data_IF_715589722989
#
_entry.id   IF_715589722989
#
_cell.length_a   1.000
_cell.length_b   1.000
_cell.length_c   1.000
_cell.angle_alpha   90.00
_cell.angle_beta   90.00
_cell.angle_gamma   90.00
#
_symmetry.space_group_name_H-M   'P 1'
#
loop_
_entity.id
_entity.type
_entity.pdbx_description
1 polymer ?
#
# COMPACT_ATOMS: atom_id res chain seq x y z
N UNK A 1 -17.82 -2.12 -4.34
CA UNK A 1 -17.18 -1.58 -3.18
C UNK A 1 -17.33 -0.41 -2.33
N UNK A 2 -17.14 0.03 -1.16
CA UNK A 2 -17.06 0.53 -0.63
C UNK A 2 -16.42 2.03 0.17
N UNK A 3 -16.69 2.82 0.71
CA UNK A 3 -15.68 3.25 1.32
C UNK A 3 -14.87 2.77 2.95
N UNK A 4 -15.66 1.76 3.05
CA UNK A 4 -15.00 1.11 4.65
C UNK A 4 -14.36 0.34 4.16
N UNK A 5 -13.98 -0.33 2.93
CA UNK A 5 -13.14 -1.40 2.25
C UNK A 5 -11.77 -0.38 2.11
N UNK A 6 -11.60 0.93 1.70
CA UNK A 6 -10.02 1.46 1.51
C UNK A 6 -10.09 2.10 2.29
N UNK A 7 -10.73 2.79 3.87
CA UNK A 7 -10.44 2.33 5.60
C UNK A 7 -9.63 1.35 5.54
N UNK A 8 -10.30 0.24 5.74
CA UNK A 8 -9.73 -1.05 5.94
C UNK A 8 -8.42 -0.82 5.05
N UNK A 9 -8.06 -1.23 4.21
CA UNK A 9 -6.94 -1.00 3.20
C UNK A 9 -5.73 -0.03 3.84
N UNK A 10 -5.92 1.02 3.96
CA UNK A 10 -5.40 1.75 4.90
C UNK A 10 -4.75 1.74 6.31
N UNK A 11 -6.30 1.13 6.87
CA UNK A 11 -5.92 0.51 8.37
C UNK A 11 -5.39 -0.43 8.68
N UNK A 12 -5.09 -1.22 7.64
CA UNK A 12 -4.29 -2.57 7.71
C UNK A 12 -2.64 -2.81 7.24
N UNK A 13 -2.49 -1.72 6.16
CA UNK A 13 -1.20 -1.28 5.84
C UNK A 13 -0.02 -0.51 6.85
N UNK A 14 -0.89 0.34 7.52
CA UNK A 14 -0.42 1.17 8.78
C UNK A 14 -0.09 1.00 9.42
N UNK A 15 -1.01 -0.22 9.88
CA UNK A 15 -1.14 -1.03 11.58
C UNK A 15 -2.08 -0.08 12.20
N UNK A 16 -2.84 0.71 12.04
CA UNK A 16 -3.53 1.57 12.79
C UNK A 16 -5.07 1.46 12.73
N UNK A 17 -6.08 1.57 13.96
CA UNK A 17 -7.27 2.36 13.11
C UNK A 17 -7.35 3.46 12.65
N UNK A 18 -7.17 4.05 13.20
CA UNK A 18 -7.04 5.93 12.61
C UNK A 18 -5.46 6.27 11.86
N UNK A 19 -5.72 5.92 10.83
CA UNK A 19 -4.11 6.14 9.95
C UNK A 19 -4.21 7.60 9.33
N UNK A 20 -3.31 8.81 9.53
CA UNK A 20 -3.10 9.81 9.50
C UNK A 20 -2.70 10.20 8.15
N UNK A 21 -3.62 9.72 6.83
CA UNK A 21 -3.11 9.88 5.65
C UNK A 21 -4.19 10.73 4.56
N UNK A 22 -5.02 11.04 5.20
CA UNK A 22 -5.89 12.18 4.67
C UNK A 22 -6.50 12.93 6.02
N UNK A 23 -6.49 14.42 5.72
CA UNK A 23 -6.98 15.40 7.22
C UNK A 23 -8.49 15.05 6.96
N UNK A 24 -9.67 15.28 6.28
CA UNK A 24 -10.69 14.68 5.76
C UNK A 24 -11.13 13.35 6.28
N UNK A 25 -10.13 12.60 6.54
CA UNK A 25 -10.59 11.12 6.38
C UNK A 25 -10.69 10.25 5.13
N UNK A 26 -10.40 9.06 5.31
CA UNK A 26 -10.07 8.12 4.06
C UNK A 26 -11.45 8.01 3.15
N UNK A 27 -13.02 7.61 4.35
CA UNK A 27 -14.17 7.48 3.53
C UNK A 27 -14.66 8.72 3.10
N UNK A 28 -14.22 9.63 3.41
CA UNK A 28 -14.77 11.28 2.82
C UNK A 28 -14.12 10.87 1.60
N UNK A 29 -13.08 11.08 1.15
CA UNK A 29 -12.03 10.91 -0.47
C UNK A 29 -12.75 10.05 -1.38
N UNK A 30 -13.44 8.69 -0.96
CA UNK A 30 -13.89 7.66 -1.44
C UNK A 30 -15.33 8.13 -2.14
N UNK A 31 -15.95 8.82 -0.66
CA UNK A 31 -17.32 9.34 -1.14
C UNK A 31 -17.42 10.66 -2.36
N UNK A 32 -16.28 11.18 -1.78
CA UNK A 32 -16.49 12.30 -2.87
C UNK A 32 -15.98 12.34 -4.42
N UNK A 33 -15.36 11.44 -4.57
CA UNK A 33 -15.31 10.70 -5.93
C UNK A 33 -16.69 10.22 -6.42
N UNK A 34 -17.32 9.18 -5.88
CA UNK A 34 -18.33 9.05 -5.81
C UNK A 34 -19.14 9.47 -6.07
N UNK A 35 -19.55 11.08 -5.25
CA UNK A 35 -20.66 12.04 -5.28
C UNK A 35 -20.18 12.48 -7.37
N UNK A 36 -18.67 13.08 -7.55
CA UNK A 36 -18.47 13.52 -8.30
C UNK A 36 -18.91 12.84 -9.79
N UNK A 37 -18.71 11.20 -9.66
CA UNK A 37 -18.86 10.09 -10.88
C UNK A 37 -20.45 10.49 -11.20
N UNK A 38 -21.09 10.50 -9.96
CA UNK A 38 -22.40 10.54 -9.93
C UNK A 38 -22.77 12.23 -10.89
N UNK A 39 -22.31 13.23 -10.80
CA UNK A 39 -22.57 14.44 -10.92
C UNK A 39 -22.27 14.78 -12.16
N UNK A 40 -21.27 13.91 -12.70
CA UNK A 40 -20.23 13.92 -14.20
C UNK A 40 -21.20 13.39 -14.88
N UNK A 41 -22.11 12.52 -14.60
CA UNK A 41 -23.18 11.56 -15.77
C UNK A 41 -23.68 13.00 -16.30
N UNK A 42 -24.03 13.85 -15.34
CA UNK A 42 -24.89 14.80 -16.04
C UNK A 42 -24.57 16.34 -16.46
N UNK A 43 -23.34 16.46 -16.13
CA UNK A 43 -22.90 17.63 -16.18
C UNK A 43 -21.63 17.53 -17.53
N UNK A 44 -21.00 18.92 -18.22
CA UNK A 44 -20.54 18.84 -18.93
C UNK A 44 -19.49 20.24 -18.92
N UNK A 45 -17.81 19.93 -19.03
CA UNK A 45 -16.75 21.32 -18.93
C UNK A 45 -16.09 21.16 -17.47
N UNK A 46 -16.04 21.74 -16.77
CA UNK A 46 -15.20 21.77 -15.40
C UNK A 46 -15.01 21.41 -14.66
N UNK A 47 -16.64 19.83 -14.51
CA UNK A 47 -16.57 19.15 -13.67
C UNK A 47 -15.92 17.95 -14.01
N UNK A 48 -14.83 17.70 -15.23
CA UNK A 48 -14.48 16.58 -15.60
C UNK A 48 -12.80 17.27 -14.80
N UNK A 49 -12.26 18.31 -14.66
CA UNK A 49 -11.23 18.18 -13.82
C UNK A 49 -11.44 17.93 -12.69
N UNK A 50 -12.39 19.17 -11.85
CA UNK A 50 -12.77 17.89 -10.61
C UNK A 50 -12.89 16.63 -10.39
N UNK A 51 -13.18 16.13 -11.41
CA UNK A 51 -13.64 14.61 -11.04
C UNK A 51 -12.02 13.97 -11.37
N UNK A 52 -11.07 14.28 -11.86
CA UNK A 52 -9.77 13.55 -11.95
C UNK A 52 -8.65 14.04 -11.29
N UNK A 53 -9.49 15.12 -10.35
CA UNK A 53 -8.53 15.45 -9.13
C UNK A 53 -8.59 14.06 -7.72
N UNK A 54 -10.39 14.14 -7.95
CA UNK A 54 -10.52 13.30 -6.75
C UNK A 54 -10.67 11.89 -7.43
N UNK A 55 -10.80 11.39 -8.16
CA UNK A 55 -9.77 10.41 -9.28
C UNK A 55 -8.60 9.58 -8.20
N UNK A 56 -7.58 10.61 -8.86
CA UNK A 56 -6.08 10.90 -8.24
C UNK A 56 -5.72 11.06 -6.88
N UNK A 57 -6.39 11.94 -6.26
CA UNK A 57 -6.49 11.41 -4.56
C UNK A 57 -6.70 10.15 -3.96
N UNK A 58 -7.79 9.35 -4.51
CA UNK A 58 -8.14 8.30 -4.36
C UNK A 58 -6.51 6.95 -4.64
N UNK A 59 -6.72 7.35 -5.93
CA UNK A 59 -5.05 6.47 -6.45
C UNK A 59 -4.32 6.72 -5.85
N UNK A 60 -3.84 8.12 -5.14
CA UNK A 60 -2.70 8.09 -4.27
C UNK A 60 -2.46 7.05 -2.89
N UNK A 61 -3.93 7.30 -2.52
CA UNK A 61 -4.23 6.52 -1.46
C UNK A 61 -3.99 5.27 -1.55
N UNK A 62 -4.82 4.80 -2.31
CA UNK A 62 -4.12 3.11 -2.39
C UNK A 62 -2.90 3.28 -2.47
N UNK A 63 -2.00 3.64 -3.64
CA UNK A 63 -1.19 3.55 -4.01
C UNK A 63 0.08 3.83 -2.58
N UNK A 64 -0.77 4.77 -1.49
CA UNK A 64 0.27 4.70 -0.12
C UNK A 64 0.15 3.96 0.49
N UNK A 65 -0.97 3.04 0.63
CA UNK A 65 -0.90 1.65 1.11
C UNK A 65 -0.52 0.79 0.64
N UNK A 66 -0.15 0.62 -0.47
CA UNK A 66 0.88 -0.42 -0.55
C UNK A 66 2.41 -0.11 -0.71
N UNK A 67 2.60 1.05 -0.69
CA UNK A 67 4.12 1.21 -0.53
C UNK A 67 4.37 1.42 0.97
N UNK A 68 3.45 1.39 2.03
CA UNK A 68 3.44 1.84 3.25
C UNK A 68 3.45 0.31 3.82
N UNK A 69 2.50 -0.85 2.70
CA UNK A 69 2.61 -2.32 3.53
C UNK A 69 4.07 -3.19 2.75
N UNK A 70 4.66 -2.76 1.37
CA UNK A 70 5.95 -3.05 1.13
C UNK A 70 6.85 -2.49 1.90
N UNK A 71 6.70 -1.25 2.88
CA UNK A 71 7.69 -0.98 3.39
C UNK A 71 7.69 -1.27 5.29
N UNK A 72 6.54 -2.30 5.52
CA UNK A 72 6.36 -2.70 6.55
C UNK A 72 6.90 -4.09 6.38
N UNK A 73 7.34 -4.73 5.15
CA UNK A 73 8.00 -5.66 5.25
C UNK A 73 9.23 -5.66 4.97
N UNK A 74 10.06 -4.19 4.08
CA UNK A 74 11.07 -4.26 3.23
C UNK A 74 12.04 -3.53 4.84
N UNK A 75 12.93 -4.22 5.33
CA UNK A 75 14.14 -3.07 5.98
C UNK A 75 15.18 -2.58 4.99
N UNK A 76 14.30 -1.26 4.47
CA UNK A 76 14.59 -0.35 3.31
C UNK A 76 14.88 1.03 4.13
N UNK A 77 15.78 1.76 4.51
CA UNK A 77 15.48 3.63 4.62
C UNK A 77 15.23 3.87 3.07
N UNK A 78 16.22 3.95 1.81
CA UNK A 78 15.88 4.46 0.73
C UNK A 78 14.13 4.42 0.74
N UNK A 79 13.72 3.22 0.37
CA UNK A 79 12.27 3.51 0.02
C UNK A 79 11.02 4.02 1.02
N UNK A 80 11.60 4.34 1.66
CA UNK A 80 10.69 5.45 2.83
C UNK A 80 10.88 6.82 2.05
N UNK A 81 11.65 7.28 1.40
CA UNK A 81 11.29 8.61 0.20
C UNK A 81 10.06 8.19 -0.74
N UNK A 82 9.48 6.84 -1.25
CA UNK A 82 8.50 6.99 -2.16
C UNK A 82 7.74 7.16 -1.42
N UNK A 83 6.93 6.48 -0.19
CA UNK A 83 6.11 6.94 0.53
C UNK A 83 6.00 8.74 1.01
N UNK A 84 7.01 9.20 1.07
CA UNK A 84 6.92 10.83 1.29
C UNK A 84 6.82 11.64 0.11
N UNK A 85 7.15 11.09 -1.04
CA UNK A 85 6.46 11.92 -2.25
C UNK A 85 5.47 11.50 -2.04
N UNK A 86 4.76 10.60 -1.92
CA UNK A 86 3.43 9.67 -2.23
C UNK A 86 2.40 11.00 -1.02
N UNK A 87 3.05 10.75 0.03
CA UNK A 87 2.11 11.91 1.10
C UNK A 87 2.42 13.38 0.71
N UNK A 88 3.24 13.85 -0.04
CA UNK A 88 3.74 14.88 -0.32
C UNK A 88 2.47 15.62 -1.44
N UNK A 89 2.57 14.75 -2.48
CA UNK A 89 1.41 14.63 -3.49
C UNK A 89 -0.06 15.13 -2.97
N UNK A 90 -0.58 13.93 -2.12
CA UNK A 90 -1.69 14.32 -1.07
C UNK A 90 -1.98 15.92 -0.85
N UNK A 91 -0.86 17.13 -0.77
CA UNK A 91 -0.99 18.35 -0.41
C UNK A 91 -1.59 19.20 -1.70
N UNK A 92 -1.00 18.41 -2.80
CA UNK A 92 -1.55 19.11 -3.86
C UNK A 92 -2.85 19.44 -4.34
N UNK A 93 -3.21 20.57 -5.00
CA UNK A 93 -4.33 20.87 -5.16
C UNK A 93 -5.01 21.07 -6.58
N UNK A 94 -4.31 20.45 -7.48
CA UNK A 94 -5.08 19.62 -8.53
C UNK A 94 -3.90 18.40 -8.93
N UNK A 95 -4.25 17.95 -10.35
CA UNK A 95 -3.57 16.79 -11.30
C UNK A 95 -1.94 17.10 -11.60
N UNK A 96 -1.96 18.29 -12.48
CA UNK A 96 -1.10 18.89 -12.34
C UNK A 96 -0.15 18.72 -11.23
N UNK A 97 -0.35 19.52 -10.26
CA UNK A 97 0.58 19.55 -9.11
C UNK A 97 1.08 18.24 -8.86
N UNK A 98 0.20 17.31 -8.54
CA UNK A 98 0.26 15.77 -8.45
C UNK A 98 1.81 15.39 -9.04
N UNK A 99 1.50 15.77 -10.57
CA UNK A 99 2.24 15.30 -11.72
C UNK A 99 4.01 15.45 -11.52
N UNK A 100 3.50 16.90 -10.66
CA UNK A 100 5.13 17.90 -11.08
C UNK A 100 5.45 17.08 -9.45
N UNK A 101 4.80 17.00 -8.79
CA UNK A 101 5.41 16.26 -7.21
C UNK A 101 6.52 14.93 -7.58
N UNK A 102 5.44 14.10 -8.03
CA UNK A 102 6.13 12.63 -8.42
C UNK A 102 7.14 13.06 -8.90
N UNK A 103 6.98 13.15 -10.65
CA UNK A 103 8.13 13.45 -11.83
C UNK A 103 9.28 14.15 -11.12
N UNK A 104 9.46 15.23 -9.66
CA UNK A 104 10.50 15.91 -9.05
C UNK A 104 11.81 14.37 -8.44
N UNK A 105 10.78 13.65 -8.36
CA UNK A 105 11.76 12.26 -7.07
C UNK A 105 11.10 11.09 -8.31
N UNK A 106 11.13 10.86 -9.36
CA UNK A 106 10.84 9.80 -9.86
C UNK A 106 12.02 8.59 -9.40
N UNK A 107 13.06 8.94 -10.08
CA UNK A 107 14.17 7.80 -9.81
C UNK A 107 13.92 7.28 -8.16
N UNK A 108 13.57 8.07 -7.07
CA UNK A 108 13.52 7.54 -5.87
C UNK A 108 12.73 6.19 -5.95
N UNK A 109 11.68 6.15 -6.56
CA UNK A 109 10.80 4.88 -7.08
C UNK A 109 11.75 3.64 -7.88
N UNK A 110 12.48 3.52 -8.18
CA UNK A 110 13.26 2.46 -8.17
C UNK A 110 14.23 2.28 -7.62
N UNK A 111 14.36 2.47 -5.81
CA UNK A 111 14.62 2.10 -5.10
C UNK A 111 13.82 1.00 -4.53
N UNK A 112 12.19 0.93 -5.11
CA UNK A 112 11.42 -0.13 -4.24
C UNK A 112 12.32 -1.43 -4.74
N UNK A 113 12.82 -1.47 -6.25
CA UNK A 113 13.09 -2.99 -6.70
C UNK A 113 14.37 -3.03 -6.23
N UNK A 114 14.92 -3.14 -5.17
CA UNK A 114 16.19 -3.45 -5.16
C UNK A 114 16.41 -4.79 -4.15
N UNK A 115 15.28 -4.72 -3.51
CA UNK A 115 15.31 -5.85 -2.53
C UNK A 115 14.02 -6.79 -2.51
N UNK A 116 13.48 -6.98 -3.72
CA UNK A 116 12.09 -7.59 -3.77
C UNK A 116 12.62 -9.08 -3.58
N UNK A 117 13.45 -9.49 -4.80
CA UNK A 117 13.38 -11.10 -4.90
C UNK A 117 13.49 -12.21 -3.25
N UNK A 118 13.78 -10.82 -2.00
CA UNK A 118 14.20 -11.89 -0.82
C UNK A 118 12.71 -12.45 -0.46
N UNK A 119 11.85 -11.53 -0.33
CA UNK A 119 10.61 -12.24 0.12
C UNK A 119 9.19 -12.02 -1.14
N UNK A 120 8.64 -13.36 -1.54
CA UNK A 120 7.75 -12.95 -2.55
C UNK A 120 6.52 -12.28 -2.07
N UNK A 121 6.08 -11.79 -1.08
CA UNK A 121 5.06 -10.98 -0.41
C UNK A 121 5.29 -9.68 -0.81
N UNK A 122 6.31 -9.55 -0.42
CA UNK A 122 7.15 -7.94 -1.20
C UNK A 122 6.79 -7.65 -2.89
N UNK A 123 7.32 -8.35 -3.61
CA UNK A 123 6.89 -8.45 -5.39
C UNK A 123 5.29 -8.43 -5.27
N UNK A 124 4.85 -9.85 -4.78
CA UNK A 124 3.22 -9.27 -4.89
C UNK A 124 2.86 -7.82 -4.61
N UNK A 125 3.19 -7.64 -3.47
CA UNK A 125 2.65 -5.81 -3.04
C UNK A 125 3.20 -4.63 -3.93
N UNK A 126 4.10 -4.93 -4.35
CA UNK A 126 4.78 -3.75 -5.54
C UNK A 126 4.34 -3.89 -6.66
N UNK A 127 3.66 -5.16 -7.51
CA UNK A 127 3.28 -5.68 -8.14
C UNK A 127 1.39 -4.88 -8.27
N UNK A 128 0.94 -4.92 -6.62
CA UNK A 128 -0.71 -4.25 -6.62
C UNK A 128 -0.20 -2.69 -7.04
N UNK A 129 0.93 -2.40 -6.67
CA UNK A 129 1.02 -0.81 -6.78
C UNK A 129 1.46 0.05 -8.09
N UNK A 130 2.16 -1.40 -8.91
CA UNK A 130 2.24 -0.67 -10.26
C UNK A 130 0.97 -0.36 -11.09
N UNK A 131 0.31 -1.60 -10.82
CA UNK A 131 -1.60 -1.67 -11.23
C UNK A 131 -2.04 -0.89 -10.99
N UNK A 132 -2.05 -0.21 -9.33
CA UNK A 132 -2.53 1.30 -9.00
C UNK A 132 -1.72 2.52 -9.99
N UNK A 133 -0.87 2.28 -10.29
CA UNK A 133 -0.45 3.71 -11.45
C UNK A 133 -1.25 3.36 -12.66
N UNK A 134 -1.25 2.57 -13.38
CA UNK A 134 -2.48 2.00 -14.53
C UNK A 134 -3.33 2.47 -14.33
N UNK A 135 -4.06 1.61 -13.19
CA UNK A 135 -5.65 2.19 -12.91
C UNK A 135 -5.58 3.62 -13.87
N UNK A 136 -6.97 3.39 -14.20
CA UNK A 136 -7.70 4.52 -15.29
C UNK A 136 -8.75 4.90 -14.91
N UNK A 137 -9.58 3.74 -13.94
CA UNK A 137 -11.00 3.95 -13.45
C UNK A 137 -11.11 3.62 -12.08
N UNK A 138 -12.31 3.84 -11.14
CA UNK A 138 -12.51 3.70 -9.93
C UNK A 138 -12.78 2.03 -10.11
N UNK A 139 -13.62 1.54 -11.03
CA UNK A 139 -13.79 0.17 -10.64
C UNK A 139 -12.83 -0.59 -11.07
N UNK A 140 -11.38 -0.19 -11.57
CA UNK A 140 -9.78 -1.17 -11.30
C UNK A 140 -9.38 -0.80 -10.07
N UNK A 141 -9.28 0.52 -9.37
CA UNK A 141 -8.90 0.89 -8.02
C UNK A 141 -9.63 0.32 -6.83
N UNK A 142 -11.27 -0.04 -7.19
CA UNK A 142 -11.61 -1.16 -6.31
C UNK A 142 -11.62 -2.55 -6.62
N UNK A 143 -11.19 -2.90 -7.53
CA UNK A 143 -10.59 -4.30 -7.68
C UNK A 143 -9.15 -4.47 -6.87
N UNK A 144 -8.78 -3.35 -7.24
CA UNK A 144 -7.20 -3.46 -6.59
C UNK A 144 -7.26 -3.29 -5.13
N UNK A 145 -8.07 -2.42 -4.56
CA UNK A 145 -8.87 -2.24 -2.92
C UNK A 145 -8.80 -3.74 -2.67
N UNK A 146 -9.64 -4.60 -3.10
CA UNK A 146 -10.06 -5.96 -2.64
C UNK A 146 -9.17 -6.89 -2.38
N UNK A 147 -8.41 -7.27 -4.05
CA UNK A 147 -7.05 -7.58 -3.91
C UNK A 147 -5.83 -7.40 -3.05
N UNK A 148 -6.12 -6.17 -2.80
CA UNK A 148 -4.93 -5.59 -1.76
C UNK A 148 -5.43 -6.00 -0.49
N UNK A 149 -6.75 -6.04 -0.08
CA UNK A 149 -6.65 -6.65 1.29
C UNK A 149 -6.81 -8.11 1.67
N UNK A 150 -6.84 -9.22 0.39
CA UNK A 150 -6.79 -10.58 0.41
C UNK A 150 -5.71 -10.32 0.83
N UNK A 151 -4.54 -9.81 0.03
CA UNK A 151 -3.12 -10.38 -0.06
C UNK A 151 -2.72 -10.04 1.52
N UNK A 152 -2.90 -8.48 1.87
CA UNK A 152 -2.33 -7.91 3.07
C UNK A 152 -2.91 -8.51 4.87
N UNK A 153 -4.23 -9.55 4.04
CA UNK A 153 -4.69 -10.66 5.47
C UNK A 153 -3.59 -11.91 5.40
N UNK A 154 -3.46 -12.23 4.32
CA UNK A 154 -1.84 -13.44 3.82
C UNK A 154 -1.01 -13.07 4.88
N UNK A 155 -0.36 -11.96 5.02
CA UNK A 155 1.14 -11.47 5.32
C UNK A 155 1.29 -11.94 6.38
N UNK A 156 2.56 -12.39 6.63
CA UNK A 156 2.76 -12.64 7.85
C UNK A 156 4.16 -11.53 8.16
N UNK A 157 3.31 -10.60 9.32
CA UNK A 157 3.84 -9.34 9.21
C UNK A 157 5.19 -9.90 10.54
N UNK A 158 5.01 -10.78 10.93
CA UNK A 158 6.22 -11.01 11.78
C UNK A 158 7.08 -11.96 11.58
N UNK A 159 7.50 -12.52 10.07
CA UNK A 159 7.90 -13.30 9.53
C UNK A 159 9.51 -13.07 10.19
N UNK A 160 10.00 -12.08 9.76
CA UNK A 160 11.62 -11.89 10.25
C UNK A 160 12.05 -11.73 11.95
N UNK A 161 10.52 -11.58 12.74
CA UNK A 161 10.63 -11.22 14.42
C UNK A 161 10.60 -13.00 15.41
N UNK A 162 11.02 -14.37 14.54
CA UNK A 162 10.75 -15.08 15.26
C UNK A 162 12.09 -15.84 14.37
N UNK A 163 13.40 -15.70 15.35
CA UNK A 163 14.75 -16.58 14.76
C UNK A 163 15.14 -17.61 15.25
N UNK A 164 13.91 -18.08 16.36
CA UNK A 164 14.11 -18.69 17.38
C UNK A 164 13.15 -20.21 17.37
N UNK A 165 12.32 -20.44 16.10
CA UNK A 165 11.67 -22.08 16.10
C UNK A 165 11.95 -22.91 15.45
N UNK A 166 13.43 -22.88 14.84
CA UNK A 166 14.24 -23.84 14.50
C UNK A 166 15.48 -24.25 15.16
N UNK A 167 15.73 -23.90 16.73
CA UNK A 167 16.64 -24.14 17.10
C UNK A 167 16.65 -25.93 17.93
N UNK A 168 16.89 -27.30 17.02
CA UNK A 168 16.91 -28.26 18.13
C UNK A 168 16.60 -28.53 19.41
N UNK A 169 15.69 -29.40 20.00
CA UNK A 169 15.34 -30.05 20.95
C UNK A 169 16.04 -31.24 20.72
N UNK A 170 16.99 -31.67 20.56
CA UNK A 170 18.29 -32.80 20.33
C UNK A 170 19.05 -32.67 21.72
N UNK A 171 18.22 -33.14 22.84
CA UNK A 171 18.77 -33.38 24.14
C UNK A 171 19.95 -34.54 23.75
N UNK A 172 21.03 -33.72 23.81
CA UNK A 172 22.50 -34.30 24.10
C UNK A 172 21.91 -36.06 24.53
N UNK A 173 21.56 -37.02 23.97
CA UNK A 173 21.77 -38.13 24.36
C UNK A 173 22.83 -38.52 25.74
N UNK A 174 22.19 -38.72 26.22
CA UNK A 174 23.59 -38.54 27.87
C UNK A 174 24.41 -40.40 27.43
N UNK A 175 25.71 -39.62 27.35
CA UNK A 175 26.80 -40.65 27.15
C UNK A 175 26.70 -42.25 27.98
N UNK A 176 25.80 -42.17 29.39
CA UNK A 176 25.46 -42.94 29.63
C UNK A 176 24.72 -44.27 29.54
N UNK A 177 23.59 -43.46 28.21
CA UNK A 177 22.49 -44.72 27.53
C UNK A 177 23.34 -45.68 26.92
N UNK A 178 24.26 -45.22 26.15
CA UNK A 178 25.36 -45.73 25.07
C UNK A 178 25.88 -46.74 25.90
N UNK A 179 26.47 -46.73 26.81
CA UNK A 179 27.20 -47.69 27.79
C UNK A 179 26.85 -49.02 28.26
N UNK A 180 25.24 -49.17 28.25
CA UNK A 180 24.56 -49.70 28.73
C UNK A 180 23.77 -51.03 27.51
N UNK A 181 24.09 -50.71 26.44
CA UNK A 181 24.06 -51.47 25.35
C UNK A 181 25.12 -52.13 25.28
#
# INVERSE_FOLDING_TARGET
MSARSFELLLETAFDSPTPHVFEEGAATVYQELERALREAKFSKGAAREHLSFRFERLRLGVAIAFVKAFLRLADNEKSKEVLEVLQEALTAKNTREIDKIVQKRIASFDNLYHEIFVNPQREEILHLFEQTLDAGTKEELDELILDGLDLLSQVDWNADRNPEEDDDDIEPLDEDFLKSL
#
